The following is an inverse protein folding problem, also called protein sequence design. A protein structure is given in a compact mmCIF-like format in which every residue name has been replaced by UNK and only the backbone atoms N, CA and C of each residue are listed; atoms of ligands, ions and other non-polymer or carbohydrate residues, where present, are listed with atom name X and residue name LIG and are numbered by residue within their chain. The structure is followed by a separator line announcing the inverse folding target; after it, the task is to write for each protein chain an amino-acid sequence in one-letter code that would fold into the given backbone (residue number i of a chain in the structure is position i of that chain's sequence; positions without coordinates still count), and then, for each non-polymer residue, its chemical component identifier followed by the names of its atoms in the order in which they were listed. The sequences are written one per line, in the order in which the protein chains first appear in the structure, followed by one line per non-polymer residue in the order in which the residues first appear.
data_IF_344901523847
#
_entry.id   IF_344901523847
#
_cell.length_a   1.000
_cell.length_b   1.000
_cell.length_c   1.000
_cell.angle_alpha   90.00
_cell.angle_beta   90.00
_cell.angle_gamma   90.00
#
_symmetry.space_group_name_H-M   'P 1'
#
loop_
_entity.id
_entity.type
_entity.pdbx_description
1 polymer ?
#
# COMPACT_ATOMS: atom_id res chain seq x y z
N UNK A 1 -16.00 -28.49 41.08
CA UNK A 1 -16.05 -26.72 40.46
C UNK A 1 -14.46 -26.46 40.23
N UNK A 2 -14.03 -26.38 39.16
CA UNK A 2 -12.22 -25.22 39.08
C UNK A 2 -12.45 -24.99 38.37
N UNK A 3 -12.63 -23.48 38.25
CA UNK A 3 -12.11 -22.26 37.67
C UNK A 3 -10.72 -21.90 37.03
N UNK A 4 -10.10 -21.88 36.42
CA UNK A 4 -9.19 -21.49 35.72
C UNK A 4 -9.20 -20.09 35.75
N UNK A 5 -8.12 -19.50 36.00
CA UNK A 5 -8.29 -18.07 35.72
C UNK A 5 -7.23 -17.35 34.60
N UNK A 6 -7.93 -17.07 33.41
CA UNK A 6 -7.82 -16.65 32.40
C UNK A 6 -7.06 -14.99 32.50
N UNK A 7 -5.98 -14.39 32.60
CA UNK A 7 -5.71 -12.97 32.53
C UNK A 7 -6.21 -12.58 31.18
N UNK A 8 -7.26 -11.29 31.33
CA UNK A 8 -7.63 -10.56 30.62
C UNK A 8 -6.71 -9.93 30.01
N UNK A 9 -6.18 -9.63 28.81
CA UNK A 9 -5.24 -8.01 28.84
C UNK A 9 -6.09 -6.78 28.04
N UNK A 10 -6.01 -5.71 29.16
CA UNK A 10 -7.59 -4.91 28.80
C UNK A 10 -6.45 -3.63 28.16
N UNK A 11 -6.37 -3.45 26.90
CA UNK A 11 -6.13 -2.46 25.74
C UNK A 11 -6.96 -1.48 26.35
N UNK A 12 -6.36 -0.04 26.75
CA UNK A 12 -7.15 1.07 27.35
C UNK A 12 -6.90 1.72 25.93
N UNK A 13 -8.19 2.55 25.20
CA UNK A 13 -8.86 3.32 25.09
C UNK A 13 -8.10 5.03 25.28
N UNK A 14 -7.57 5.39 24.11
CA UNK A 14 -7.51 6.72 24.26
C UNK A 14 -7.39 7.33 22.59
N UNK A 15 -8.26 7.58 22.41
CA UNK A 15 -9.14 8.30 21.32
C UNK A 15 -8.49 10.12 20.69
N UNK A 16 -7.68 9.73 19.68
CA UNK A 16 -8.10 11.00 18.78
C UNK A 16 -7.53 10.84 17.76
N UNK A 17 -8.43 10.26 16.69
CA UNK A 17 -8.86 10.42 15.35
C UNK A 17 -10.28 10.59 14.83
N UNK A 18 -10.57 11.79 14.36
CA UNK A 18 -11.80 11.78 13.68
C UNK A 18 -11.75 11.35 12.39
N UNK A 19 -12.46 9.73 12.64
CA UNK A 19 -11.93 8.76 11.63
C UNK A 19 -13.18 9.07 10.64
N UNK A 20 -13.17 10.09 9.59
CA UNK A 20 -14.39 9.66 8.86
C UNK A 20 -13.69 10.44 7.25
N UNK A 21 -12.91 9.31 6.90
CA UNK A 21 -12.74 9.24 5.67
C UNK A 21 -14.16 9.88 4.06
N UNK A 22 -13.70 11.10 3.45
CA UNK A 22 -14.42 11.41 2.28
C UNK A 22 -15.64 9.77 1.47
N UNK A 23 -16.76 10.08 1.96
CA UNK A 23 -17.48 8.41 1.50
C UNK A 23 -17.13 7.93 0.26
N UNK A 24 -16.17 6.72 0.79
CA UNK A 24 -16.06 5.76 -0.49
C UNK A 24 -17.40 5.10 -1.14
N UNK A 25 -18.42 5.95 -0.91
CA UNK A 25 -19.92 5.40 -1.69
C UNK A 25 -20.24 6.00 -3.12
N UNK A 26 -19.06 6.87 -3.52
CA UNK A 26 -19.39 7.16 -4.57
C UNK A 26 -18.56 6.69 -5.99
N UNK A 27 -17.55 5.62 -5.48
CA UNK A 27 -16.61 4.57 -6.42
C UNK A 27 -17.50 3.11 -6.49
N UNK A 28 -18.17 3.02 -5.50
CA UNK A 28 -19.01 1.37 -5.99
C UNK A 28 -19.97 1.45 -6.47
N UNK A 29 -20.22 2.63 -7.58
CA UNK A 29 -21.66 2.02 -8.36
C UNK A 29 -21.19 1.92 -9.64
N UNK A 30 -20.47 1.01 -10.25
CA UNK A 30 -20.09 0.87 -11.51
C UNK A 30 -19.74 -0.82 -11.61
N UNK A 31 -21.14 -1.02 -12.04
CA UNK A 31 -21.55 -2.01 -12.73
C UNK A 31 -20.23 -3.18 -13.46
N UNK A 32 -20.12 -1.99 -14.41
CA UNK A 32 -18.88 -2.66 -15.73
C UNK A 32 -17.83 -3.06 -15.27
N UNK A 33 -17.33 -1.93 -14.34
CA UNK A 33 -15.72 -1.95 -13.71
C UNK A 33 -15.94 -3.02 -12.77
N UNK A 34 -17.32 -3.78 -11.90
CA UNK A 34 -17.20 -4.21 -11.14
C UNK A 34 -17.57 -6.03 -11.75
N UNK A 35 -18.06 -6.49 -12.77
CA UNK A 35 -17.81 -7.43 -13.71
C UNK A 35 -16.40 -7.61 -14.38
N UNK A 36 -15.67 -6.48 -14.61
CA UNK A 36 -14.59 -6.61 -15.26
C UNK A 36 -13.39 -7.30 -14.46
N UNK A 37 -13.69 -6.51 -13.41
CA UNK A 37 -12.51 -6.42 -11.88
C UNK A 37 -13.07 -7.91 -11.64
N UNK A 38 -14.08 -8.63 -11.29
CA UNK A 38 -14.03 -10.11 -10.95
C UNK A 38 -13.97 -10.46 -12.08
N UNK A 39 -13.55 -10.65 -13.03
CA UNK A 39 -12.74 -11.72 -14.13
C UNK A 39 -11.35 -11.04 -14.01
N UNK A 40 -11.06 -10.14 -13.67
CA UNK A 40 -9.30 -10.06 -13.12
C UNK A 40 -8.72 -11.28 -11.72
N UNK A 41 -10.28 -10.45 -11.21
CA UNK A 41 -9.74 -11.40 -9.53
C UNK A 41 -9.54 -12.75 -9.96
N UNK A 42 -10.20 -13.50 -10.21
CA UNK A 42 -10.07 -15.03 -10.78
C UNK A 42 -9.13 -14.91 -11.98
N UNK A 43 -8.61 -14.14 -12.53
CA UNK A 43 -7.86 -14.92 -13.70
C UNK A 43 -6.52 -14.55 -13.48
N UNK A 44 -6.36 -13.73 -12.32
CA UNK A 44 -4.75 -13.22 -11.92
C UNK A 44 -4.14 -14.38 -11.30
N UNK A 45 -3.23 -14.39 -11.63
CA UNK A 45 -1.86 -15.46 -11.09
C UNK A 45 -1.52 -14.77 -9.98
N UNK A 46 -0.96 -13.56 -10.01
CA UNK A 46 -0.67 -12.67 -9.09
C UNK A 46 -0.72 -11.50 -8.86
N UNK A 47 -0.84 -10.54 -7.52
CA UNK A 47 -0.85 -8.90 -7.38
C UNK A 47 -0.53 -8.02 -8.53
N UNK A 48 0.41 -8.61 -9.04
CA UNK A 48 1.27 -7.74 -10.18
C UNK A 48 0.26 -7.78 -10.95
N UNK A 49 -0.39 -8.14 -11.56
CA UNK A 49 -1.10 -9.02 -12.97
C UNK A 49 -2.70 -8.71 -12.46
N UNK A 50 -2.87 -8.91 -11.02
CA UNK A 50 -4.35 -8.22 -10.41
C UNK A 50 -4.51 -6.17 -10.88
N UNK A 51 -3.15 -5.88 -10.19
CA UNK A 51 -3.05 -4.49 -10.31
C UNK A 51 -2.59 -3.45 -11.64
N UNK A 52 -2.07 -4.57 -12.82
CA UNK A 52 -2.15 -3.60 -14.33
C UNK A 52 -2.93 -3.23 -14.70
N UNK A 53 -2.60 -1.27 -14.41
CA UNK A 53 -3.56 -0.42 -15.70
C UNK A 53 -3.30 0.88 -14.51
N UNK A 54 -3.98 1.46 -14.92
CA UNK A 54 -4.62 2.59 -14.06
C UNK A 54 -4.38 2.95 -12.66
N UNK A 55 -4.02 4.05 -12.22
CA UNK A 55 -4.33 4.00 -10.37
C UNK A 55 -5.33 4.10 -10.45
N UNK A 56 -6.69 5.17 -10.63
CA UNK A 56 -8.11 5.19 -10.01
C UNK A 56 -8.67 3.29 -10.47
N UNK A 57 -8.15 2.85 -11.87
CA UNK A 57 -8.70 1.13 -12.00
C UNK A 57 -7.92 0.68 -10.62
N UNK A 58 -7.35 0.72 -9.98
CA UNK A 58 -6.21 -0.14 -8.96
C UNK A 58 -6.96 -0.14 -7.53
N UNK A 59 -7.28 1.63 -7.55
CA UNK A 59 -7.94 1.92 -6.33
C UNK A 59 -9.72 0.68 -6.52
N UNK A 60 -10.20 0.85 -7.00
CA UNK A 60 -11.43 0.65 -7.39
C UNK A 60 -11.42 -0.85 -7.46
N UNK A 61 -10.24 -2.04 -7.99
CA UNK A 61 -10.14 -3.24 -7.72
C UNK A 61 -9.85 -3.50 -6.67
N UNK A 62 -9.52 -2.91 -5.75
CA UNK A 62 -8.75 -2.88 -4.14
C UNK A 62 -10.47 -2.70 -3.30
N UNK A 63 -11.49 -2.09 -3.81
CA UNK A 63 -12.19 -1.68 -2.70
C UNK A 63 -13.37 -2.99 -3.35
N UNK A 64 -13.77 -3.46 -4.38
CA UNK A 64 -14.16 -4.45 -4.89
C UNK A 64 -13.93 -5.75 -4.34
N UNK A 65 -12.62 -5.85 -4.17
CA UNK A 65 -11.67 -7.25 -3.62
C UNK A 65 -12.30 -7.19 -2.12
N UNK A 66 -12.35 -6.19 -1.23
CA UNK A 66 -12.77 -5.92 0.43
C UNK A 66 -14.29 -6.25 0.32
N UNK A 67 -14.89 -5.14 -0.93
CA UNK A 67 -16.79 -5.86 -0.70
C UNK A 67 -17.22 -7.59 -0.85
N UNK A 68 -16.58 -8.01 -1.94
CA UNK A 68 -16.14 -9.15 -2.54
C UNK A 68 -16.00 -10.29 -1.46
N UNK A 69 -15.14 -9.96 -0.60
CA UNK A 69 -14.88 -10.97 0.47
C UNK A 69 -16.00 -10.83 1.78
N UNK A 70 -17.09 -9.26 1.76
CA UNK A 70 -18.31 -9.80 2.08
C UNK A 70 -19.24 -10.53 2.14
N UNK A 71 -18.78 -10.86 0.90
CA UNK A 71 -20.02 -12.65 0.24
C UNK A 71 -21.18 -12.41 0.32
N UNK A 72 -22.38 -13.08 0.89
CA UNK A 72 -23.48 -12.22 0.94
C UNK A 72 -24.04 -11.14 0.98
N UNK A 73 -22.96 -9.91 1.89
CA UNK A 73 -22.97 -8.55 2.44
C UNK A 73 -22.49 -7.85 1.04
N UNK A 74 -22.14 -8.21 0.28
CA UNK A 74 -21.33 -7.57 -0.92
C UNK A 74 -22.37 -6.44 -1.63
N UNK A 75 -22.23 -5.27 -2.07
CA UNK A 75 -22.80 -4.48 -2.75
C UNK A 75 -23.02 -5.24 -4.27
N UNK A 76 -21.91 -6.12 -4.51
CA UNK A 76 -21.94 -6.48 -6.04
C UNK A 76 -22.19 -7.73 -5.69
N UNK A 77 -23.16 -8.84 -4.92
CA UNK A 77 -23.10 -9.87 -4.34
C UNK A 77 -23.93 -10.71 -5.45
N UNK A 78 -24.64 -9.73 -7.13
CA UNK A 78 -25.42 -10.17 -8.01
C UNK A 78 -24.39 -10.50 -9.25
N UNK A 79 -23.17 -9.30 -9.48
CA UNK A 79 -21.96 -9.41 -10.24
C UNK A 79 -21.42 -11.17 -9.82
N UNK A 80 -21.41 -11.29 -8.71
CA UNK A 80 -20.28 -12.14 -8.27
C UNK A 80 -21.26 -13.51 -8.50
N UNK A 81 -22.01 -13.60 -8.40
CA UNK A 81 -23.00 -14.68 -8.96
C UNK A 81 -23.21 -14.89 -10.26
N UNK A 82 -23.16 -13.87 -11.11
CA UNK A 82 -22.97 -13.55 -13.00
C UNK A 82 -21.76 -14.54 -13.19
N UNK A 83 -20.52 -13.51 -12.60
CA UNK A 83 -19.03 -13.72 -12.94
C UNK A 83 -18.75 -15.55 -12.60
N UNK A 84 -19.54 -15.71 -11.65
CA UNK A 84 -19.03 -17.56 -10.82
C UNK A 84 -19.64 -18.27 -11.83
N UNK A 85 -21.14 -17.57 -12.23
CA UNK A 85 -21.86 -18.66 -13.17
C UNK A 85 -21.32 -19.08 -14.40
N UNK A 86 -20.69 -17.35 -15.31
CA UNK A 86 -20.35 -17.45 -16.83
C UNK A 86 -18.41 -18.47 -16.48
N UNK A 87 -18.02 -18.39 -15.95
CA UNK A 87 -16.38 -18.96 -15.10
C UNK A 87 -16.66 -20.55 -14.75
N UNK A 88 -17.88 -21.08 -14.66
CA UNK A 88 -18.38 -22.26 -14.31
C UNK A 88 -17.75 -22.62 -12.65
N UNK A 89 -17.91 -21.80 -11.96
CA UNK A 89 -17.30 -21.69 -10.51
C UNK A 89 -18.41 -21.34 -9.65
N UNK A 90 -18.61 -21.79 -8.44
CA UNK A 90 -19.74 -21.42 -7.43
C UNK A 90 -18.85 -20.04 -6.87
N UNK A 91 -20.28 -18.94 -6.37
CA UNK A 91 -20.03 -18.06 -5.59
C UNK A 91 -18.92 -17.57 -4.85
N UNK A 92 -18.69 -18.82 -3.90
CA UNK A 92 -17.95 -19.09 -2.83
C UNK A 92 -16.46 -18.99 -3.37
N UNK A 93 -16.18 -19.79 -4.14
CA UNK A 93 -14.86 -20.07 -5.41
C UNK A 93 -14.49 -18.33 -5.23
N UNK A 94 -15.54 -17.25 -5.84
CA UNK A 94 -14.80 -16.05 -5.93
C UNK A 94 -14.65 -15.29 -4.77
N UNK A 95 -15.17 -15.64 -3.66
CA UNK A 95 -15.27 -14.86 -2.24
C UNK A 95 -13.49 -15.35 -1.95
N UNK A 96 -13.59 -16.25 -1.80
CA UNK A 96 -12.21 -17.16 -1.47
C UNK A 96 -11.03 -16.59 -2.45
N UNK A 97 -11.49 -16.51 -3.71
CA UNK A 97 -10.18 -15.63 -4.14
C UNK A 97 -10.22 -14.55 -4.09
N UNK A 98 -10.98 -13.59 -3.63
CA UNK A 98 -11.02 -12.32 -3.12
C UNK A 98 -10.22 -11.75 -1.58
N UNK A 99 -10.32 -13.14 -0.94
CA UNK A 99 -9.65 -13.40 0.40
C UNK A 99 -8.19 -14.09 0.23
N UNK A 100 -7.83 -14.62 -0.16
CA UNK A 100 -6.59 -15.11 -0.87
C UNK A 100 -5.56 -13.73 -1.24
N UNK A 101 -6.20 -13.29 -2.16
CA UNK A 101 -5.34 -11.88 -2.25
C UNK A 101 -5.03 -10.75 -1.54
N UNK A 102 -6.24 -10.50 -0.62
CA UNK A 102 -6.24 -9.49 0.47
C UNK A 102 -5.19 -10.13 1.39
N UNK A 103 -5.24 -11.47 1.70
CA UNK A 103 -4.46 -12.06 2.76
C UNK A 103 -2.96 -11.70 2.00
N UNK A 104 -2.78 -12.53 0.69
CA UNK A 104 -1.55 -11.83 0.47
C UNK A 104 -0.56 -9.94 -0.11
N UNK A 105 -1.74 -9.46 -0.04
CA UNK A 105 -2.04 -7.90 0.40
C UNK A 105 -1.09 -7.77 1.43
N UNK A 106 -1.94 -8.43 2.85
CA UNK A 106 -1.94 -8.17 3.87
C UNK A 106 0.00 -8.62 4.54
N UNK A 107 -0.04 -9.93 3.63
CA UNK A 107 1.21 -10.22 4.08
C UNK A 107 2.84 -9.43 3.35
N UNK A 108 2.50 -9.18 2.12
CA UNK A 108 3.00 -8.16 1.73
C UNK A 108 3.76 -6.76 2.18
N UNK A 109 2.08 -6.06 3.01
CA UNK A 109 2.28 -4.79 3.86
C UNK A 109 3.42 -4.98 5.03
N UNK A 110 3.20 -6.43 5.30
CA UNK A 110 4.42 -6.62 6.97
C UNK A 110 5.74 -6.34 6.41
N UNK A 111 6.23 -6.54 4.81
CA UNK A 111 7.24 -6.41 4.61
C UNK A 111 7.81 -5.62 3.43
N UNK A 112 6.72 -4.42 4.19
CA UNK A 112 7.00 -2.84 3.80
C UNK A 112 8.12 -2.47 4.32
N UNK A 113 8.76 -2.00 2.95
CA UNK A 113 10.58 -1.14 3.39
C UNK A 113 10.15 -0.39 4.12
N UNK A 114 9.12 0.82 4.74
CA UNK A 114 9.08 1.89 5.13
C UNK A 114 8.70 0.76 7.03
N UNK A 115 7.76 0.02 6.77
CA UNK A 115 7.30 -0.51 7.82
C UNK A 115 8.57 -1.48 8.60
N UNK A 116 9.36 -1.82 7.78
CA UNK A 116 10.96 -2.56 7.83
C UNK A 116 11.68 -1.63 8.77
N UNK A 117 11.42 -0.32 8.04
CA UNK A 117 12.34 0.54 8.83
C UNK A 117 11.82 1.18 10.07
N UNK A 118 10.93 1.11 10.30
CA UNK A 118 9.53 1.37 11.85
C UNK A 118 9.28 3.01 11.24
N UNK A 119 9.02 2.98 10.11
CA UNK A 119 8.23 4.66 9.75
C UNK A 119 7.34 4.45 9.18
N UNK A 120 6.62 5.84 8.69
CA UNK A 120 5.36 5.94 8.39
C UNK A 120 5.47 5.73 7.00
N UNK A 121 4.69 5.09 6.10
CA UNK A 121 4.49 5.18 4.67
C UNK A 121 4.74 6.53 3.96
N UNK A 122 5.47 6.53 2.93
CA UNK A 122 5.78 7.80 2.38
C UNK A 122 6.52 8.85 2.89
N UNK A 123 7.24 8.71 4.11
CA UNK A 123 8.05 9.67 4.97
C UNK A 123 9.12 10.09 4.23
N UNK A 124 9.27 11.18 4.18
CA UNK A 124 10.45 11.70 3.54
C UNK A 124 11.80 11.41 3.68
N UNK A 125 12.90 11.71 2.60
CA UNK A 125 13.97 10.91 2.41
C UNK A 125 15.03 11.17 3.40
N UNK A 126 15.10 12.05 4.44
CA UNK A 126 15.68 12.27 5.56
C UNK A 126 15.34 11.99 6.95
N UNK A 127 14.00 11.45 7.25
CA UNK A 127 13.43 10.47 7.80
C UNK A 127 13.94 9.07 7.32
N UNK A 128 13.22 8.51 6.28
CA UNK A 128 14.51 7.20 6.10
C UNK A 128 16.04 7.15 6.61
N UNK A 129 16.42 8.31 6.12
CA UNK A 129 18.11 8.61 6.37
C UNK A 129 18.23 7.97 8.13
N UNK A 130 17.49 9.23 8.88
CA UNK A 130 17.76 9.64 9.86
C UNK A 130 17.80 7.79 10.47
N UNK A 131 16.20 6.97 10.73
CA UNK A 131 16.02 6.33 10.74
C UNK A 131 16.87 4.93 10.86
N UNK A 132 17.21 4.84 9.54
CA UNK A 132 18.60 3.78 8.90
C UNK A 132 19.79 3.84 9.74
N UNK A 133 20.32 5.40 10.47
CA UNK A 133 21.29 5.20 10.79
C UNK A 133 21.41 4.96 12.16
N UNK A 134 19.77 5.12 13.23
CA UNK A 134 19.75 4.43 14.38
C UNK A 134 19.41 3.15 14.33
N UNK A 135 18.79 2.76 13.16
CA UNK A 135 18.44 1.04 13.55
C UNK A 135 20.11 0.38 12.88
N UNK A 136 20.53 0.77 12.09
CA UNK A 136 22.13 0.47 11.93
C UNK A 136 22.82 0.58 13.13
N UNK A 137 22.66 1.21 14.18
CA UNK A 137 23.71 1.36 15.37
C UNK A 137 23.08 0.39 16.36
N UNK A 138 21.66 0.36 16.51
CA UNK A 138 21.40 -0.37 17.54
C UNK A 138 20.98 -1.92 17.65
N UNK A 139 21.29 -2.31 16.08
CA UNK A 139 20.71 -4.02 15.16
C UNK A 139 22.22 -4.60 14.64
N UNK A 140 23.20 -3.46 14.92
CA UNK A 140 24.49 -4.17 14.58
C UNK A 140 24.81 -5.88 14.98
N UNK A 141 25.18 -6.42 14.46
CA UNK A 141 25.77 -8.09 14.85
C UNK A 141 26.80 -7.42 16.03
N UNK A 142 28.24 -6.65 15.53
CA UNK A 142 29.05 -6.37 16.27
C UNK A 142 28.80 -6.15 17.92
N UNK A 143 27.33 -5.48 17.90
CA UNK A 143 27.01 -4.45 19.75
C UNK A 143 25.99 -5.79 19.75
N UNK A 144 26.23 -7.02 18.94
CA UNK A 144 25.35 -7.92 19.90
C UNK A 144 23.64 -7.97 19.41
N UNK A 145 23.33 -7.46 18.25
CA UNK A 145 22.24 -7.29 17.50
C UNK A 145 22.02 -8.30 16.81
N UNK A 146 20.82 -8.12 16.66
CA UNK A 146 19.83 -9.09 15.42
C UNK A 146 20.16 -9.12 14.03
N UNK A 147 21.00 -9.93 13.62
CA UNK A 147 21.97 -9.82 11.94
C UNK A 147 20.40 -9.85 11.15
N UNK A 148 19.35 -10.46 11.34
CA UNK A 148 18.48 -10.89 10.68
C UNK A 148 17.73 -9.65 10.51
N UNK A 149 17.32 -8.94 11.32
CA UNK A 149 16.53 -7.76 11.31
C UNK A 149 17.62 -6.28 11.00
N UNK A 150 18.72 -6.39 11.01
CA UNK A 150 19.71 -5.66 10.22
C UNK A 150 20.13 -5.67 8.72
N UNK A 151 19.69 -7.17 8.56
CA UNK A 151 19.56 -7.11 6.78
C UNK A 151 18.50 -6.91 6.18
N UNK A 152 17.22 -6.81 6.73
CA UNK A 152 16.02 -6.53 6.57
C UNK A 152 16.01 -4.91 6.11
N UNK A 153 16.28 -4.49 7.50
CA UNK A 153 16.42 -2.70 7.59
C UNK A 153 17.27 -2.16 6.48
N UNK A 154 18.63 -3.30 6.19
CA UNK A 154 19.56 -2.57 5.00
C UNK A 154 18.68 -2.48 3.72
N UNK A 155 18.66 -4.34 3.30
CA UNK A 155 18.01 -3.81 1.99
C UNK A 155 16.54 -2.87 2.03
N UNK A 156 15.92 -2.54 2.66
CA UNK A 156 14.33 -1.69 2.60
C UNK A 156 15.50 -0.12 2.34
N UNK A 157 17.24 0.05 3.46
CA UNK A 157 16.94 1.41 3.29
C UNK A 157 17.57 1.60 1.70
N UNK A 158 18.10 0.82 1.14
CA UNK A 158 19.03 0.29 -0.27
C UNK A 158 18.31 0.71 -1.54
N UNK A 159 16.87 0.31 -0.82
CA UNK A 159 15.66 0.94 -2.05
C UNK A 159 15.22 2.20 -1.80
N UNK A 160 14.63 2.37 -0.52
CA UNK A 160 14.14 3.56 -0.07
C UNK A 160 14.98 4.75 -0.01
N UNK A 161 16.20 4.72 -0.29
CA UNK A 161 17.22 5.88 -0.58
C UNK A 161 17.74 6.54 -2.30
N UNK A 162 17.30 6.24 -2.78
CA UNK A 162 17.09 5.99 -3.98
C UNK A 162 16.10 6.72 -4.42
N UNK A 163 15.78 7.78 -5.19
CA UNK A 163 14.58 8.54 -5.59
C UNK A 163 13.61 7.22 -6.29
N UNK A 164 14.36 6.98 -7.59
CA UNK A 164 14.12 6.43 -8.75
C UNK A 164 13.68 5.16 -8.37
N UNK A 165 13.81 4.21 -7.84
CA UNK A 165 13.26 2.86 -6.69
C UNK A 165 12.45 2.91 -6.05
N UNK A 166 12.30 4.08 -5.28
CA UNK A 166 12.06 4.47 -4.17
C UNK A 166 10.62 4.92 -5.07
N UNK A 167 10.17 5.86 -5.59
CA UNK A 167 9.27 5.94 -6.92
C UNK A 167 8.73 4.79 -7.40
N UNK A 168 9.42 3.96 -7.83
CA UNK A 168 8.97 2.80 -9.05
C UNK A 168 8.45 1.92 -7.99
N UNK A 169 9.26 1.54 -6.35
CA UNK A 169 8.34 0.93 -5.03
C UNK A 169 7.20 1.48 -5.04
N UNK A 170 6.50 2.94 -4.45
CA UNK A 170 5.85 3.45 -4.21
C UNK A 170 4.27 3.44 -5.31
N UNK A 171 4.96 3.52 -6.69
CA UNK A 171 4.25 3.42 -7.62
C UNK A 171 3.48 2.35 -7.58
N UNK A 172 4.18 1.46 -7.36
CA UNK A 172 3.58 -0.73 -7.14
C UNK A 172 2.65 -0.59 -6.56
N UNK A 173 3.10 -0.08 -5.00
CA UNK A 173 2.18 -0.07 -3.93
C UNK A 173 0.84 0.66 -4.07
N UNK A 174 1.08 1.69 -4.68
CA UNK A 174 -0.32 2.68 -4.62
C UNK A 174 -1.03 1.50 -5.54
N UNK A 175 -0.59 1.07 -6.60
CA UNK A 175 -1.33 0.31 -7.26
C UNK A 175 -1.47 -1.25 -6.80
N UNK A 176 -0.95 -1.74 -5.98
CA UNK A 176 -1.06 -3.21 -5.21
C UNK A 176 -1.86 -3.46 -4.55
N UNK A 177 -2.23 -2.17 -3.35
CA UNK A 177 -2.48 -1.98 -2.16
C UNK A 177 -3.96 -0.86 -1.74
N UNK A 178 -4.12 -0.04 -2.54
CA UNK A 178 -5.07 0.90 -2.42
C UNK A 178 -3.89 2.22 -1.38
N UNK A 179 -4.37 3.24 -1.20
CA UNK A 179 -3.85 4.80 -1.14
C UNK A 179 -2.77 3.92 0.45
N UNK A 180 -1.38 3.99 0.11
CA UNK A 180 -0.95 4.12 1.76
C UNK A 180 -1.53 5.71 2.33
N UNK A 181 -2.03 5.35 3.15
CA UNK A 181 -2.69 6.06 4.48
C UNK A 181 -1.93 7.53 4.64
N UNK A 182 -2.39 8.40 3.43
CA UNK A 182 -1.50 9.18 3.23
C UNK A 182 -1.79 10.38 4.83
N UNK A 183 -0.54 9.68 5.42
CA UNK A 183 -0.43 10.59 6.28
C UNK A 183 0.79 11.53 6.62
N UNK A 184 0.00 12.84 5.54
CA UNK A 184 0.49 13.80 5.49
C UNK A 184 1.12 14.17 7.24
N UNK A 185 1.43 14.19 7.60
CA UNK A 185 1.71 14.65 9.32
C UNK A 185 0.20 16.36 9.10
N UNK A 186 -0.51 16.45 9.88
CA UNK A 186 -1.49 17.16 9.71
C UNK A 186 -1.12 19.19 9.56
N UNK A 187 0.52 18.94 9.67
CA UNK A 187 1.30 20.08 9.64
C UNK A 187 2.32 19.97 8.67
N UNK A 188 2.07 18.91 7.31
CA UNK A 188 2.89 19.24 6.41
C UNK A 188 2.42 19.80 5.46
N UNK A 189 2.89 20.99 5.16
CA UNK A 189 2.32 21.60 4.02
C UNK A 189 2.53 20.89 2.75
N UNK A 190 1.32 21.19 1.97
CA UNK A 190 1.34 20.47 0.46
C UNK A 190 2.95 20.63 -0.12
N UNK A 191 3.68 19.48 -0.23
CA UNK A 191 4.70 19.32 -1.21
C UNK A 191 4.46 20.07 -2.99
N UNK A 192 5.06 20.94 -3.09
CA UNK A 192 5.02 21.36 -4.77
C UNK A 192 4.90 20.60 -5.61
N UNK A 193 4.46 20.77 -6.71
CA UNK A 193 4.65 20.32 -7.88
C UNK A 193 5.76 19.47 -8.11
N UNK A 194 5.53 18.27 -9.02
CA UNK A 194 6.61 17.65 -9.17
C UNK A 194 8.32 18.81 -9.80
N UNK A 195 9.25 18.54 -9.37
CA UNK A 195 10.67 19.22 -10.33
C UNK A 195 10.68 19.06 -11.41
N UNK A 196 9.96 19.99 -11.97
CA UNK A 196 10.75 19.64 -13.75
C UNK A 196 12.28 19.16 -13.91
N UNK A 197 12.77 18.48 -14.75
CA UNK A 197 14.14 18.19 -14.84
C UNK A 197 14.52 19.59 -15.01
N UNK A 198 15.80 19.97 -14.51
CA UNK A 198 16.50 21.63 -14.68
C UNK A 198 16.91 21.47 -16.72
N UNK A 199 16.42 22.36 -17.22
CA UNK A 199 16.78 22.78 -18.63
C UNK A 199 18.33 22.88 -18.78
N UNK A 200 19.35 21.93 -19.32
CA UNK A 200 20.75 22.90 -19.37
C UNK A 200 20.57 24.48 -19.68
N UNK A 201 21.94 25.08 -19.15
CA UNK A 201 21.74 26.27 -18.79
C UNK A 201 22.37 26.46 -20.23
N UNK A 202 22.08 28.12 -20.93
CA UNK A 202 22.74 28.08 -22.31
C UNK A 202 23.63 28.54 -21.72
N UNK A 203 25.15 29.27 -22.66
CA UNK A 203 25.88 30.10 -22.06
C UNK A 203 26.01 31.40 -22.94
N UNK A 204 25.90 32.47 -21.24
CA UNK A 204 25.24 33.40 -21.68
C UNK A 204 26.65 34.59 -22.86
N UNK A 205 26.48 35.07 -24.17
CA UNK A 205 27.00 35.44 -25.68
C UNK A 205 27.55 36.81 -24.76
N UNK A 206 28.64 37.10 -24.78
CA UNK A 206 29.42 38.64 -24.31
C UNK A 206 28.88 39.48 -25.66
N UNK A 207 28.33 40.82 -25.17
CA UNK A 207 27.70 41.73 -25.66
C UNK A 207 28.94 42.38 -26.47
N UNK A 208 28.62 43.24 -27.86
CA UNK A 208 29.56 43.78 -28.75
C UNK A 208 30.20 45.35 -28.19
N UNK A 209 31.11 45.59 -28.78
CA UNK A 209 31.52 46.90 -28.52
C UNK A 209 30.81 48.14 -28.70
N UNK A 210 30.71 48.94 -27.67
CA UNK A 210 30.06 50.23 -28.51
C UNK A 210 30.67 51.10 -29.56
#
# INVERSE_FOLDING_TARGET
MQHGRRARIIFRDEGLFDTSPAPVAVSMRNRRLALDGLTRILDAGALEELFTGPDDEAAFLYDLLVDTARARRSYYYSEICRTARRRGVTPDYVVDRAVVLLGAMAERRRMDLYRILGIAPLSPGDVIRQRWLEVARTTHPDVGGDGVRFRQAKQAYEILRDPVRRADYERFWLRALGPFERVVPADAAPVGPPLEPAAPEVPERPAPPA
#
